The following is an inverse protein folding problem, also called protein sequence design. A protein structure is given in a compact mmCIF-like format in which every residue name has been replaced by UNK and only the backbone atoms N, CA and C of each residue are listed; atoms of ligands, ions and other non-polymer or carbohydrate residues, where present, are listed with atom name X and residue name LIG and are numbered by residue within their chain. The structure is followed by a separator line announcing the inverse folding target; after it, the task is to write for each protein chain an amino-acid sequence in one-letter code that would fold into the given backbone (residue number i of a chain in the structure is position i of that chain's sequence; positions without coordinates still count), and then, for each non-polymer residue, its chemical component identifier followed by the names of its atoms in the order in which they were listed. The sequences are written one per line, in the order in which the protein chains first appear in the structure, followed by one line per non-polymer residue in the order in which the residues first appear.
data_IF_790402979459
#
_entry.id   IF_790402979459
#
_cell.length_a   1.000
_cell.length_b   1.000
_cell.length_c   1.000
_cell.angle_alpha   90.00
_cell.angle_beta   90.00
_cell.angle_gamma   90.00
#
_symmetry.space_group_name_H-M   'P 1'
#
loop_
_entity.id
_entity.type
_entity.pdbx_description
1 polymer ?
#
# COMPACT_ATOMS: atom_id res chain seq x y z
N UNK A 1 -24.54 -63.56 46.54
CA UNK A 1 -24.59 -62.98 45.27
C UNK A 1 -25.01 -61.17 44.51
N UNK A 2 -26.13 -61.18 45.05
CA UNK A 2 -26.75 -59.77 44.45
C UNK A 2 -26.69 -58.78 45.35
N UNK A 3 -26.14 -59.47 46.91
CA UNK A 3 -26.58 -58.47 47.86
C UNK A 3 -25.30 -57.91 48.13
N UNK A 4 -23.56 -58.48 47.62
CA UNK A 4 -22.37 -58.46 47.80
C UNK A 4 -21.85 -57.38 46.40
N UNK A 5 -22.73 -57.52 45.79
CA UNK A 5 -22.14 -57.02 44.44
C UNK A 5 -22.98 -55.08 44.77
N UNK A 6 -24.21 -55.15 45.54
CA UNK A 6 -24.35 -53.83 46.01
C UNK A 6 -23.36 -53.12 47.43
N UNK A 7 -23.34 -54.36 48.03
CA UNK A 7 -22.29 -53.67 48.87
C UNK A 7 -21.18 -53.27 48.78
N UNK A 8 -20.24 -53.69 47.76
CA UNK A 8 -19.30 -53.02 46.88
C UNK A 8 -19.50 -52.02 46.40
N UNK A 9 -20.66 -52.13 45.73
CA UNK A 9 -21.04 -50.78 45.16
C UNK A 9 -21.00 -49.76 45.75
N UNK A 10 -21.77 -49.84 47.03
CA UNK A 10 -21.99 -48.89 48.02
C UNK A 10 -20.55 -48.21 48.67
N UNK A 11 -19.76 -49.03 48.84
CA UNK A 11 -18.74 -49.01 49.62
C UNK A 11 -17.18 -48.58 48.67
N UNK A 12 -17.65 -48.81 47.32
CA UNK A 12 -16.71 -47.83 46.31
C UNK A 12 -17.08 -46.98 46.02
N UNK A 13 -18.57 -46.24 45.72
CA UNK A 13 -19.44 -44.86 45.86
C UNK A 13 -19.23 -44.50 46.98
N UNK A 14 -19.04 -44.85 48.20
CA UNK A 14 -19.01 -44.18 49.45
C UNK A 14 -16.93 -43.58 49.79
N UNK A 15 -16.33 -44.12 48.52
CA UNK A 15 -14.55 -44.09 48.90
C UNK A 15 -14.69 -43.06 47.84
N UNK A 16 -15.59 -42.37 46.92
CA UNK A 16 -14.95 -41.61 45.69
C UNK A 16 -15.53 -39.84 46.08
N UNK A 17 -16.82 -40.13 47.20
CA UNK A 17 -17.67 -38.96 47.38
C UNK A 17 -16.56 -38.20 48.43
N UNK A 18 -15.84 -38.54 49.12
CA UNK A 18 -14.86 -38.35 50.14
C UNK A 18 -13.74 -37.68 49.54
N UNK A 19 -13.30 -37.88 47.95
CA UNK A 19 -12.03 -37.26 47.36
C UNK A 19 -12.30 -36.36 46.29
N UNK A 20 -13.79 -35.98 46.25
CA UNK A 20 -13.96 -34.88 45.26
C UNK A 20 -14.71 -33.75 46.26
N UNK A 21 -13.80 -32.24 46.23
CA UNK A 21 -14.11 -31.20 47.36
C UNK A 21 -15.17 -30.56 45.94
N UNK A 22 -16.57 -30.30 46.64
CA UNK A 22 -17.46 -29.43 45.54
C UNK A 22 -16.51 -28.46 45.16
N UNK A 23 -15.46 -27.51 45.51
CA UNK A 23 -15.09 -26.75 44.32
C UNK A 23 -14.10 -26.85 43.31
N UNK A 24 -14.21 -28.12 42.83
CA UNK A 24 -13.44 -28.87 41.74
C UNK A 24 -14.46 -28.76 40.82
N UNK A 25 -15.41 -29.56 40.98
CA UNK A 25 -16.93 -29.23 39.94
C UNK A 25 -16.84 -28.29 39.70
N UNK A 26 -16.96 -26.96 40.18
CA UNK A 26 -16.98 -25.79 39.81
C UNK A 26 -16.10 -25.14 38.46
N UNK A 27 -14.49 -25.45 38.71
CA UNK A 27 -13.45 -25.31 37.57
C UNK A 27 -13.60 -25.93 36.22
N UNK A 28 -14.75 -26.88 35.91
CA UNK A 28 -15.01 -26.95 34.65
C UNK A 28 -16.19 -26.66 34.00
N UNK A 29 -16.65 -25.73 34.44
CA UNK A 29 -17.73 -24.57 33.73
C UNK A 29 -17.16 -23.70 33.13
N UNK A 30 -16.00 -24.15 32.16
CA UNK A 30 -15.53 -23.04 31.28
C UNK A 30 -15.34 -24.03 30.20
N UNK A 31 -16.21 -24.33 29.32
CA UNK A 31 -16.48 -24.71 27.43
C UNK A 31 -15.96 -23.19 27.07
N UNK A 32 -14.20 -22.96 27.11
CA UNK A 32 -13.82 -22.14 25.82
C UNK A 32 -13.87 -23.11 24.76
N UNK A 33 -14.65 -22.78 24.04
CA UNK A 33 -14.53 -23.30 22.96
C UNK A 33 -13.35 -23.08 21.66
N UNK A 34 -12.72 -24.33 21.81
CA UNK A 34 -11.15 -23.83 21.53
C UNK A 34 -10.91 -22.89 20.10
N UNK A 35 -10.70 -21.75 20.28
CA UNK A 35 -10.89 -20.63 19.67
C UNK A 35 -9.88 -20.75 18.14
N UNK A 36 -10.70 -20.72 16.80
CA UNK A 36 -9.84 -21.08 15.63
C UNK A 36 -8.84 -20.47 15.37
N UNK A 37 -8.39 -20.93 14.36
CA UNK A 37 -6.96 -20.21 14.03
C UNK A 37 -7.43 -18.94 13.78
N UNK A 38 -7.84 -18.74 12.80
CA UNK A 38 -9.15 -17.15 12.31
C UNK A 38 -9.32 -16.49 13.47
N UNK A 39 -10.02 -16.40 14.55
CA UNK A 39 -10.55 -15.85 15.79
C UNK A 39 -9.28 -15.33 16.41
N UNK A 40 -8.24 -16.39 17.00
CA UNK A 40 -7.14 -16.03 17.54
C UNK A 40 -6.02 -14.74 16.90
N UNK A 41 -6.27 -14.94 15.58
CA UNK A 41 -5.62 -13.90 14.65
C UNK A 41 -6.52 -12.36 14.44
N UNK A 42 -7.96 -12.80 14.88
CA UNK A 42 -8.66 -11.77 14.79
C UNK A 42 -8.42 -10.46 16.06
N UNK A 43 -8.43 -11.37 17.46
CA UNK A 43 -8.20 -11.22 18.42
C UNK A 43 -6.71 -10.36 18.82
N UNK A 44 -5.85 -11.04 18.40
CA UNK A 44 -4.25 -9.96 18.44
C UNK A 44 -4.74 -9.06 17.34
N UNK A 45 -5.38 -9.24 16.59
CA UNK A 45 -4.99 -7.91 15.78
C UNK A 45 -5.99 -6.88 16.28
N UNK A 46 -7.06 -7.08 16.76
CA UNK A 46 -7.98 -5.97 17.73
C UNK A 46 -7.24 -5.68 18.52
N UNK A 47 -6.69 -6.52 19.62
CA UNK A 47 -6.01 -6.07 20.64
C UNK A 47 -4.82 -4.90 20.04
N UNK A 48 -3.55 -5.20 19.19
CA UNK A 48 -2.59 -4.66 18.30
C UNK A 48 -3.31 -3.40 18.15
N UNK A 49 -4.98 -3.12 17.31
CA UNK A 49 -5.19 -2.07 16.94
C UNK A 49 -4.97 -0.86 18.13
N UNK A 50 -5.75 -1.65 19.25
CA UNK A 50 -6.45 -0.72 20.22
C UNK A 50 -5.34 -0.27 21.35
N UNK A 51 -4.62 -0.66 21.28
CA UNK A 51 -2.59 -1.14 21.99
C UNK A 51 -1.97 0.33 21.07
N UNK A 52 -2.12 0.33 19.61
CA UNK A 52 -1.73 1.25 18.48
C UNK A 52 -2.61 2.62 18.85
N UNK A 53 -4.01 2.63 18.97
CA UNK A 53 -5.15 3.53 19.32
C UNK A 53 -4.27 4.63 20.31
N UNK A 54 -4.43 3.37 21.51
CA UNK A 54 -3.70 4.20 22.88
C UNK A 54 -2.56 4.59 22.60
N UNK A 55 -1.67 4.47 22.41
CA UNK A 55 -0.42 4.63 22.25
C UNK A 55 -0.37 5.68 21.06
N UNK A 56 -0.99 6.11 20.56
CA UNK A 56 -1.22 7.42 19.29
C UNK A 56 -0.95 8.98 19.79
N UNK A 57 -1.92 9.15 20.87
CA UNK A 57 -1.11 10.19 21.96
C UNK A 57 -0.43 10.61 22.23
N UNK A 58 0.38 9.66 23.34
CA UNK A 58 1.77 9.67 23.66
C UNK A 58 3.29 10.25 22.66
N UNK A 59 2.41 9.19 21.91
CA UNK A 59 3.95 9.01 20.55
C UNK A 59 3.89 10.44 19.69
N UNK A 60 2.74 11.46 19.60
CA UNK A 60 2.61 11.81 19.14
C UNK A 60 3.11 13.41 20.31
N UNK A 61 2.97 13.33 21.18
CA UNK A 61 3.31 13.97 22.48
C UNK A 61 4.95 13.90 22.20
N UNK A 62 5.27 13.12 22.10
CA UNK A 62 6.90 12.54 22.18
C UNK A 62 7.72 13.58 21.05
N UNK A 63 6.92 12.81 20.01
CA UNK A 63 7.49 13.84 18.40
C UNK A 63 7.45 15.12 18.85
N UNK A 64 6.01 15.65 18.88
CA UNK A 64 6.25 17.68 19.44
C UNK A 64 7.30 17.67 19.94
N UNK A 65 7.38 17.10 21.56
CA UNK A 65 8.41 17.35 22.12
C UNK A 65 10.02 17.72 21.94
N UNK A 66 10.20 16.08 21.04
CA UNK A 66 11.86 15.75 20.64
C UNK A 66 12.19 17.32 19.89
N UNK A 67 10.72 17.75 18.47
CA UNK A 67 11.03 19.00 17.54
C UNK A 67 11.31 19.98 18.26
N UNK A 68 10.74 19.92 19.31
CA UNK A 68 11.16 21.37 20.15
C UNK A 68 12.17 21.67 21.39
N UNK A 69 12.38 20.56 21.67
CA UNK A 69 13.82 20.28 22.18
C UNK A 69 15.24 20.91 20.64
N UNK A 70 15.22 19.91 19.57
CA UNK A 70 15.61 20.08 18.94
C UNK A 70 15.89 21.45 18.34
N UNK A 71 14.84 22.13 18.39
CA UNK A 71 14.71 23.58 18.18
C UNK A 71 15.41 24.50 18.97
N UNK A 72 14.57 24.55 20.55
CA UNK A 72 15.65 24.89 21.87
C UNK A 72 17.09 24.85 21.73
N UNK A 73 18.14 23.78 21.11
CA UNK A 73 19.43 23.20 21.29
C UNK A 73 20.06 24.30 20.06
N UNK A 74 19.59 24.53 18.70
CA UNK A 74 19.70 25.24 18.10
C UNK A 74 20.01 26.48 18.56
N UNK A 75 18.30 26.82 18.68
CA UNK A 75 18.16 28.83 19.24
C UNK A 75 19.56 29.12 20.64
N UNK A 76 19.94 27.85 21.32
CA UNK A 76 20.83 28.08 22.59
C UNK A 76 22.00 28.64 22.17
N UNK A 77 22.50 28.13 20.82
CA UNK A 77 23.87 28.19 20.83
C UNK A 77 24.21 29.64 19.88
N UNK A 78 22.38 30.50 19.45
CA UNK A 78 22.89 31.50 18.78
C UNK A 78 22.56 32.78 19.64
N UNK A 79 22.77 33.78 19.27
CA UNK A 79 22.73 35.31 19.75
C UNK A 79 21.16 35.79 19.57
N UNK A 80 20.67 37.11 19.96
CA UNK A 80 19.27 37.20 19.68
C UNK A 80 18.93 37.76 18.54
N UNK A 81 20.31 38.51 17.77
CA UNK A 81 19.74 38.65 16.47
C UNK A 81 19.70 37.19 15.58
N UNK A 82 20.48 36.84 15.76
CA UNK A 82 20.91 35.44 14.71
C UNK A 82 19.40 34.91 15.05
N UNK A 83 18.75 34.51 16.63
CA UNK A 83 17.39 34.09 16.62
C UNK A 83 16.51 34.15 15.84
N UNK A 84 16.42 35.72 15.74
CA UNK A 84 15.27 36.82 14.85
C UNK A 84 15.42 36.02 13.69
N UNK A 85 16.83 36.37 12.80
CA UNK A 85 16.98 35.98 11.56
C UNK A 85 16.74 34.58 11.64
N UNK A 86 17.33 33.27 12.24
CA UNK A 86 16.88 31.94 11.87
C UNK A 86 15.41 31.59 12.09
N UNK A 87 14.35 32.37 12.75
CA UNK A 87 13.01 31.77 12.73
C UNK A 87 12.52 32.78 11.37
N UNK A 88 12.93 34.01 10.80
CA UNK A 88 12.34 34.53 10.11
C UNK A 88 12.60 33.55 8.63
N UNK A 89 13.97 33.21 8.55
CA UNK A 89 14.35 32.52 7.48
C UNK A 89 13.58 31.09 7.48
N UNK A 90 13.36 30.28 8.63
CA UNK A 90 12.92 29.54 8.92
C UNK A 90 11.40 29.42 8.37
N UNK A 91 10.48 30.80 8.39
CA UNK A 91 9.01 31.21 8.00
C UNK A 91 9.33 31.24 6.83
N UNK A 92 9.78 31.68 6.19
CA UNK A 92 9.91 32.01 4.52
C UNK A 92 10.16 30.65 4.19
N UNK A 93 10.88 29.40 4.31
CA UNK A 93 11.62 29.28 4.13
C UNK A 93 10.16 27.59 3.87
N UNK A 94 9.56 27.57 4.95
CA UNK A 94 7.95 26.88 5.03
C UNK A 94 7.47 27.07 4.33
N UNK A 95 6.74 28.85 4.13
CA UNK A 95 5.86 29.43 2.87
C UNK A 95 6.57 28.88 1.59
N UNK A 96 8.08 28.72 1.68
CA UNK A 96 8.91 28.72 -0.07
C UNK A 96 7.85 27.31 -0.15
N UNK A 97 8.55 26.43 0.33
CA UNK A 97 8.53 24.75 0.40
C UNK A 97 6.60 24.86 0.41
N UNK A 98 5.76 25.12 0.95
CA UNK A 98 3.98 25.38 0.59
C UNK A 98 3.89 25.69 -0.96
N UNK A 99 4.41 26.68 -1.18
CA UNK A 99 4.01 27.31 -2.67
C UNK A 99 4.45 26.45 -4.02
N UNK A 100 6.06 26.07 -3.76
CA UNK A 100 6.95 24.92 -4.59
C UNK A 100 5.76 23.82 -4.53
N UNK A 101 5.18 22.93 -3.50
CA UNK A 101 4.36 21.68 -3.45
C UNK A 101 3.12 22.59 -4.03
N UNK A 102 2.21 23.82 -3.97
CA UNK A 102 1.19 23.99 -4.25
C UNK A 102 1.76 24.02 -6.37
N UNK A 103 2.41 24.91 -6.59
CA UNK A 103 2.72 25.26 -7.96
C UNK A 103 3.11 23.54 -8.83
N UNK A 104 3.88 22.80 -8.25
CA UNK A 104 3.87 21.64 -8.66
C UNK A 104 2.54 20.20 -8.53
N UNK A 105 1.58 20.74 -7.79
CA UNK A 105 0.06 20.24 -8.37
C UNK A 105 -0.81 20.59 -8.81
N UNK A 106 -0.91 21.95 -9.38
CA UNK A 106 -0.58 22.68 -10.74
C UNK A 106 -0.44 22.01 -11.28
N UNK A 107 0.77 22.26 -12.07
CA UNK A 107 1.47 21.45 -12.70
C UNK A 107 1.13 19.95 -13.08
N UNK A 108 1.11 19.35 -12.15
CA UNK A 108 1.00 17.62 -12.32
C UNK A 108 -0.63 17.76 -12.88
N UNK A 109 -1.34 18.57 -12.44
CA UNK A 109 -2.97 18.90 -13.05
C UNK A 109 -3.04 18.94 -14.16
N UNK A 110 -2.48 19.66 -14.84
CA UNK A 110 -3.16 20.85 -15.87
C UNK A 110 -1.57 19.90 -17.50
N UNK A 111 -0.57 19.57 -16.95
CA UNK A 111 0.58 19.17 -17.63
C UNK A 111 0.72 17.41 -17.81
N UNK A 112 0.64 16.91 -16.43
CA UNK A 112 1.38 15.72 -15.93
C UNK A 112 0.95 14.38 -17.27
N UNK A 113 1.34 13.33 -16.65
CA UNK A 113 1.40 12.22 -17.62
C UNK A 113 0.07 11.41 -16.74
N UNK A 114 -0.87 11.33 -18.01
CA UNK A 114 -2.13 10.98 -17.25
C UNK A 114 -2.24 9.17 -16.84
N UNK A 115 -3.41 8.98 -15.64
CA UNK A 115 -3.02 7.56 -15.23
C UNK A 115 -4.75 7.73 -14.77
N UNK A 116 -5.32 6.99 -15.41
CA UNK A 116 -6.40 6.70 -15.11
C UNK A 116 -6.68 4.97 -14.35
N UNK A 117 -7.61 5.48 -13.26
CA UNK A 117 -8.13 4.57 -12.00
C UNK A 117 -9.82 4.15 -13.13
N UNK A 118 -9.86 3.15 -13.41
CA UNK A 118 -11.58 2.78 -13.40
C UNK A 118 -11.85 1.82 -11.98
N UNK A 119 -13.15 2.75 -11.54
CA UNK A 119 -13.65 1.79 -10.54
C UNK A 119 -14.93 1.40 -11.06
N UNK A 120 -15.32 1.15 -12.28
CA UNK A 120 -16.95 0.79 -12.76
C UNK A 120 -16.53 -0.67 -11.90
N UNK A 121 -15.89 -1.14 -11.58
CA UNK A 121 -15.54 -2.64 -10.50
C UNK A 121 -16.35 -2.60 -8.86
N UNK A 122 -16.51 -1.42 -8.77
CA UNK A 122 -16.84 -1.19 -7.48
C UNK A 122 -18.01 -1.51 -6.10
N UNK A 123 -18.80 -2.47 -7.70
CA UNK A 123 -19.83 -3.02 -6.97
C UNK A 123 -19.45 -4.57 -6.72
N UNK A 124 -18.14 -4.99 -7.47
CA UNK A 124 -17.52 -6.75 -7.56
C UNK A 124 -16.75 -6.29 -5.72
N UNK A 125 -16.64 -5.11 -5.45
CA UNK A 125 -15.64 -5.33 -4.16
C UNK A 125 -16.25 -5.62 -2.88
N UNK A 126 -15.81 -6.42 -1.91
CA UNK A 126 -16.03 -5.77 -0.57
C UNK A 126 -15.60 -4.66 0.23
N UNK A 127 -16.42 -4.30 1.34
CA UNK A 127 -15.74 -3.14 2.50
C UNK A 127 -14.13 -3.12 2.27
N UNK A 128 -13.90 -3.82 2.61
CA UNK A 128 -12.32 -4.35 3.26
C UNK A 128 -11.14 -4.32 1.79
N UNK A 129 -12.19 -4.57 0.70
CA UNK A 129 -11.16 -4.27 -0.78
C UNK A 129 -11.66 -2.94 -1.13
N UNK A 130 -12.04 -2.10 -1.06
CA UNK A 130 -12.54 -0.77 -0.97
C UNK A 130 -11.65 -0.34 -0.16
N UNK A 131 -11.59 -0.41 1.24
CA UNK A 131 -10.38 0.18 1.91
C UNK A 131 -9.48 0.15 1.09
N UNK A 132 -9.32 -1.47 1.32
CA UNK A 132 -7.68 -1.30 0.47
C UNK A 132 -7.58 -0.92 -0.83
N UNK A 133 -7.92 -0.35 -1.94
CA UNK A 133 -8.13 0.31 -2.88
C UNK A 133 -7.51 1.95 -2.79
N UNK A 134 -8.88 2.49 -1.85
CA UNK A 134 -8.92 3.50 -1.47
C UNK A 134 -7.05 3.64 -0.86
N UNK A 135 -6.59 2.92 0.26
CA UNK A 135 -5.42 2.80 1.18
C UNK A 135 -4.13 2.91 -0.23
N UNK A 136 -5.02 2.15 -1.22
CA UNK A 136 -3.70 2.46 -2.36
C UNK A 136 -3.54 3.24 -3.41
N UNK A 137 -4.92 4.09 -3.84
CA UNK A 137 -4.50 5.61 -4.47
C UNK A 137 -3.91 6.42 -3.76
N UNK A 138 -4.55 6.12 -2.12
CA UNK A 138 -3.40 7.53 -1.28
C UNK A 138 -2.01 7.07 -1.69
N UNK A 139 -1.95 5.80 -1.60
CA UNK A 139 -0.14 5.85 -1.07
C UNK A 139 0.28 6.02 -3.03
N UNK A 140 -0.59 6.08 -4.30
CA UNK A 140 0.17 5.96 -5.20
C UNK A 140 0.16 7.57 -5.44
N UNK A 141 -0.72 8.65 -4.80
CA UNK A 141 -1.14 10.02 -4.92
C UNK A 141 0.55 10.84 -4.21
N UNK A 142 0.16 10.32 -2.60
CA UNK A 142 1.79 10.69 -2.23
C UNK A 142 2.93 9.98 -2.82
N UNK A 143 3.36 8.96 -3.71
CA UNK A 143 4.16 8.44 -4.40
C UNK A 143 4.61 9.59 -5.09
N UNK A 144 3.80 9.79 -5.56
CA UNK A 144 4.24 10.89 -6.81
C UNK A 144 4.91 12.04 -6.28
N UNK A 145 4.04 12.73 -5.25
CA UNK A 145 4.42 13.91 -4.69
C UNK A 145 5.64 13.44 -3.96
N UNK A 146 6.18 12.42 -3.17
CA UNK A 146 7.71 12.02 -2.91
C UNK A 146 8.33 12.27 -3.90
N UNK A 147 8.47 11.65 -5.21
CA UNK A 147 9.13 11.51 -6.28
C UNK A 147 9.36 12.61 -6.95
N UNK A 148 8.32 13.67 -6.55
CA UNK A 148 8.12 15.28 -7.65
C UNK A 148 7.79 14.65 -9.23
N UNK A 149 7.16 13.71 -9.99
CA UNK A 149 7.02 13.42 -11.47
C UNK A 149 5.23 14.39 -11.24
N UNK A 150 5.55 15.05 -12.55
CA UNK A 150 3.85 15.43 -12.78
C UNK A 150 3.51 14.29 -13.10
N UNK A 151 2.53 13.43 -12.39
CA UNK A 151 1.13 12.91 -12.85
C UNK A 151 -0.27 13.43 -12.49
N UNK A 152 -0.93 13.69 -13.87
CA UNK A 152 -2.17 13.64 -13.73
C UNK A 152 -3.31 12.21 -13.48
N UNK A 153 -3.99 12.49 -12.06
CA UNK A 153 -5.05 11.21 -11.39
C UNK A 153 -6.00 11.29 -12.10
N UNK A 154 -6.63 10.81 -12.72
CA UNK A 154 -7.96 10.68 -13.88
C UNK A 154 -9.13 9.53 -12.63
N UNK A 155 -9.85 9.77 -12.46
CA UNK A 155 -10.90 8.52 -11.57
C UNK A 155 -12.32 8.73 -12.77
N UNK A 156 -12.72 7.56 -12.80
CA UNK A 156 -13.55 7.45 -13.88
C UNK A 156 -14.82 6.34 -13.36
N UNK A 157 -15.91 6.28 -13.93
CA UNK A 157 -17.45 5.75 -13.26
C UNK A 157 -17.47 6.12 -11.57
N UNK A 158 -17.12 7.23 -11.23
CA UNK A 158 -16.46 7.78 -10.22
C UNK A 158 -17.73 8.76 -9.93
N UNK A 159 -18.93 8.72 -8.80
CA UNK A 159 -19.58 9.72 -8.12
C UNK A 159 -19.91 9.77 -6.49
N UNK A 160 -20.15 11.02 -5.94
CA UNK A 160 -20.08 11.60 -4.68
C UNK A 160 -20.30 10.72 -3.78
N UNK A 161 -21.37 9.91 -3.97
CA UNK A 161 -21.73 8.78 -3.07
C UNK A 161 -21.53 6.99 -2.73
N UNK A 162 -20.98 7.37 -3.80
CA UNK A 162 -19.63 5.57 -3.91
C UNK A 162 -19.07 5.33 -2.90
N UNK A 163 -19.44 4.23 -2.69
CA UNK A 163 -18.70 3.44 -1.44
C UNK A 163 -17.07 4.12 -1.68
N UNK A 164 -16.62 4.28 -2.66
CA UNK A 164 -15.08 3.92 -2.92
C UNK A 164 -14.86 5.60 -2.70
N UNK A 165 -15.57 6.49 -2.94
CA UNK A 165 -15.98 7.73 -2.64
C UNK A 165 -15.76 8.24 -1.35
N UNK A 166 -16.55 7.79 -0.63
CA UNK A 166 -17.01 8.00 1.09
C UNK A 166 -15.41 7.66 1.74
N UNK A 167 -14.86 6.15 0.90
CA UNK A 167 -13.71 5.67 2.09
C UNK A 167 -12.44 6.55 1.24
N UNK A 168 -12.44 7.30 0.44
CA UNK A 168 -11.29 8.32 0.13
C UNK A 168 -11.41 9.10 1.08
N UNK A 169 -13.00 10.10 1.47
CA UNK A 169 -12.93 11.30 2.26
C UNK A 169 -12.31 11.31 3.24
N UNK A 170 -11.94 9.75 3.99
CA UNK A 170 -10.83 9.27 5.24
C UNK A 170 -9.81 9.91 5.05
N UNK A 171 -9.18 9.91 3.91
CA UNK A 171 -7.44 10.00 3.17
C UNK A 171 -7.85 11.77 2.63
N UNK A 172 -8.91 13.01 3.20
CA UNK A 172 -8.98 14.40 2.72
C UNK A 172 -8.70 13.79 1.14
N UNK A 173 -9.31 13.27 0.21
CA UNK A 173 -9.37 13.34 -0.92
C UNK A 173 -10.22 14.77 -1.90
N UNK A 174 -10.68 15.04 -0.90
CA UNK A 174 -11.46 16.12 -1.02
C UNK A 174 -10.85 17.94 -1.74
N UNK A 175 -9.43 17.38 -0.79
CA UNK A 175 -8.10 18.49 -0.85
C UNK A 175 -7.38 18.32 -2.24
N UNK A 176 -7.29 16.75 -3.42
CA UNK A 176 -6.35 16.53 -4.23
C UNK A 176 -7.02 16.87 -5.42
N UNK A 177 -5.72 17.79 -6.14
CA UNK A 177 -5.86 17.99 -7.28
C UNK A 177 -5.73 16.61 -8.24
N UNK A 178 -7.32 16.13 -8.29
CA UNK A 178 -7.02 15.11 -9.21
C UNK A 178 -8.37 15.43 -10.00
N UNK A 179 -8.66 14.75 -11.35
CA UNK A 179 -9.71 14.59 -12.52
C UNK A 179 -10.58 13.37 -12.06
N UNK A 180 -11.95 13.97 -11.37
CA UNK A 180 -13.43 13.09 -11.20
C UNK A 180 -13.97 12.93 -12.38
N UNK A 181 -14.57 11.84 -12.70
CA UNK A 181 -15.39 11.90 -14.17
C UNK A 181 -16.59 10.29 -14.19
N UNK A 182 -17.72 11.14 -14.33
CA UNK A 182 -19.05 9.92 -14.22
C UNK A 182 -18.88 8.78 -15.17
N UNK A 183 -18.46 9.37 -16.15
CA UNK A 183 -18.50 8.30 -17.52
C UNK A 183 -17.59 7.29 -17.47
N UNK A 184 -17.32 6.52 -18.53
CA UNK A 184 -16.44 5.78 -18.98
C UNK A 184 -15.03 6.02 -19.46
N UNK A 185 -13.73 5.95 -19.62
CA UNK A 185 -13.02 6.35 -19.71
C UNK A 185 -12.54 6.01 -21.73
N UNK A 186 -13.39 5.64 -22.52
CA UNK A 186 -13.48 5.70 -23.39
C UNK A 186 -14.19 6.42 -24.20
N UNK A 187 -15.26 6.92 -23.20
CA UNK A 187 -15.74 8.68 -23.90
C UNK A 187 -14.78 9.68 -23.47
N UNK A 188 -13.94 9.62 -22.74
CA UNK A 188 -12.91 10.93 -21.99
C UNK A 188 -11.92 11.38 -22.87
N UNK A 189 -11.40 10.16 -23.33
CA UNK A 189 -10.48 9.92 -23.49
C UNK A 189 -10.19 9.55 -25.40
N UNK A 190 -8.86 9.83 -25.93
CA UNK A 190 -9.21 9.29 -27.57
C UNK A 190 -8.40 7.86 -27.70
N UNK A 191 -9.49 7.47 -27.93
CA UNK A 191 -9.14 5.60 -28.40
C UNK A 191 -7.71 5.33 -28.43
N UNK A 192 -7.06 6.18 -29.26
CA UNK A 192 -5.83 5.84 -29.96
C UNK A 192 -4.81 6.08 -29.00
N UNK A 193 -5.13 6.06 -28.25
CA UNK A 193 -4.20 6.83 -26.91
C UNK A 193 -4.44 6.04 -25.60
N UNK A 194 -5.48 5.29 -25.39
CA UNK A 194 -5.75 4.49 -24.44
C UNK A 194 -4.44 2.87 -24.32
N UNK A 195 -4.39 2.81 -23.27
CA UNK A 195 -3.83 1.91 -22.84
C UNK A 195 -4.08 1.33 -21.63
N UNK A 196 -4.42 0.05 -21.67
CA UNK A 196 -5.25 -0.12 -20.59
C UNK A 196 -4.41 -2.02 -20.24
N UNK A 197 -3.87 -1.52 -18.89
CA UNK A 197 -2.88 -2.43 -18.18
C UNK A 197 -3.52 -3.75 -17.70
N UNK A 198 -3.33 -4.53 -17.65
CA UNK A 198 -3.93 -6.08 -17.67
C UNK A 198 -2.97 -7.13 -17.87
N UNK A 199 -2.80 -8.07 -16.80
CA UNK A 199 -1.71 -8.64 -16.34
C UNK A 199 -2.17 -10.24 -17.56
N UNK A 200 -2.82 -10.08 -18.36
CA UNK A 200 -3.48 -11.34 -19.11
C UNK A 200 -3.46 -10.90 -20.79
N UNK A 201 -2.74 -9.36 -20.75
CA UNK A 201 -2.32 -8.95 -21.95
C UNK A 201 -1.70 -9.64 -23.07
N UNK A 202 -1.98 -10.17 -24.67
CA UNK A 202 -0.94 -10.85 -25.19
C UNK A 202 0.33 -10.82 -25.56
N UNK A 203 0.50 -9.85 -25.35
CA UNK A 203 1.95 -9.38 -25.63
C UNK A 203 2.80 -9.65 -24.27
N UNK A 204 3.60 -10.85 -24.35
CA UNK A 204 3.99 -11.67 -23.15
C UNK A 204 5.63 -11.17 -23.30
N UNK A 205 5.64 -10.70 -22.32
CA UNK A 205 7.65 -10.51 -22.08
C UNK A 205 7.97 -11.67 -20.99
N UNK A 206 6.88 -11.55 -20.00
CA UNK A 206 7.24 -12.48 -18.48
C UNK A 206 6.80 -14.23 -18.53
N UNK A 207 7.99 -15.27 -18.69
CA UNK A 207 7.07 -16.28 -18.22
C UNK A 207 6.67 -16.63 -17.14
N UNK A 208 5.64 -17.53 -17.14
CA UNK A 208 4.97 -17.72 -16.14
C UNK A 208 5.32 -19.06 -15.27
N UNK A 209 5.73 -18.51 -13.89
CA UNK A 209 5.85 -19.73 -12.71
C UNK A 209 4.83 -19.58 -11.32
N UNK A 210 4.64 -18.51 -11.07
CA UNK A 210 2.90 -17.77 -9.85
C UNK A 210 2.17 -16.59 -10.37
N UNK A 211 1.16 -16.08 -9.78
CA UNK A 211 0.41 -15.22 -9.60
C UNK A 211 1.04 -14.15 -10.21
N UNK A 212 1.37 -13.41 -11.17
CA UNK A 212 1.84 -12.15 -11.57
C UNK A 212 0.61 -10.92 -11.36
N UNK A 213 -0.19 -11.13 -10.86
CA UNK A 213 -0.93 -9.81 -10.49
C UNK A 213 -0.76 -9.05 -9.51
N UNK A 214 0.21 -7.69 -9.83
CA UNK A 214 0.36 -6.78 -8.58
C UNK A 214 -0.99 -5.49 -7.87
N UNK A 215 -0.37 -5.03 -7.31
CA UNK A 215 -1.66 -4.27 -6.23
C UNK A 215 -1.59 -2.81 -7.33
N UNK A 216 -2.54 -2.35 -7.28
CA UNK A 216 -2.64 -1.25 -8.18
C UNK A 216 -1.73 -0.02 -7.80
N UNK A 217 -1.19 0.35 -6.56
CA UNK A 217 -0.09 1.32 -5.92
C UNK A 217 1.05 0.14 -6.95
N UNK A 218 1.31 -0.75 -6.61
CA UNK A 218 2.73 -1.27 -7.31
C UNK A 218 3.15 -1.17 -8.51
N UNK A 219 2.05 -0.70 -9.54
CA UNK A 219 2.06 -0.36 -10.62
C UNK A 219 1.67 0.79 -11.07
N UNK A 220 1.38 1.86 -10.21
CA UNK A 220 1.33 3.12 -10.33
C UNK A 220 2.80 3.46 -9.97
N UNK A 221 3.50 3.35 -9.23
CA UNK A 221 5.02 3.01 -7.97
C UNK A 221 5.59 2.86 -9.47
N UNK A 222 5.49 1.57 -10.51
CA UNK A 222 6.33 1.67 -11.44
C UNK A 222 6.05 2.21 -12.59
N UNK A 223 5.21 2.93 -12.92
CA UNK A 223 4.84 3.73 -14.14
C UNK A 223 5.57 5.29 -13.53
N UNK A 224 5.34 5.84 -12.53
CA UNK A 224 5.93 6.61 -11.99
C UNK A 224 7.53 6.79 -11.99
N UNK A 225 8.23 5.80 -11.35
CA UNK A 225 9.29 5.47 -11.49
C UNK A 225 9.73 5.14 -13.12
N UNK A 226 9.34 4.46 -13.75
CA UNK A 226 9.79 4.57 -14.92
C UNK A 226 9.93 5.94 -15.97
N UNK A 227 9.14 7.05 -15.66
CA UNK A 227 8.97 8.59 -16.11
C UNK A 227 10.24 9.17 -15.70
N UNK A 228 10.44 8.66 -14.34
CA UNK A 228 11.59 9.47 -13.78
C UNK A 228 12.63 8.39 -14.21
N UNK A 229 13.02 7.22 -14.51
CA UNK A 229 13.93 6.33 -14.93
C UNK A 229 14.31 5.81 -15.55
N UNK A 230 13.78 5.93 -17.11
CA UNK A 230 13.22 4.69 -18.05
C UNK A 230 14.36 3.78 -18.11
N UNK A 231 14.66 2.71 -17.15
CA UNK A 231 14.74 1.82 -16.99
C UNK A 231 14.07 0.69 -16.35
N UNK A 232 13.51 -0.39 -17.26
CA UNK A 232 12.44 -1.29 -16.43
C UNK A 232 13.16 -2.33 -15.59
N UNK A 233 14.55 -2.61 -15.56
CA UNK A 233 15.41 -3.75 -14.88
C UNK A 233 14.99 -2.84 -13.23
N UNK A 234 15.78 -1.48 -12.87
CA UNK A 234 16.02 -0.90 -12.35
C UNK A 234 14.90 -0.72 -11.24
N UNK A 235 13.50 -0.46 -12.21
CA UNK A 235 12.44 0.04 -11.82
C UNK A 235 11.85 -1.16 -11.22
N UNK A 236 11.80 -2.26 -11.46
CA UNK A 236 11.61 -3.86 -10.78
C UNK A 236 11.84 -3.66 -9.63
N UNK A 237 13.46 -4.03 -9.77
CA UNK A 237 14.20 -4.13 -8.28
C UNK A 237 13.90 -3.01 -7.38
N UNK A 238 13.03 -2.09 -7.71
CA UNK A 238 12.99 -0.75 -6.38
C UNK A 238 11.57 -1.17 -6.35
N UNK A 239 10.96 -1.18 -6.92
CA UNK A 239 9.19 -1.37 -6.88
C UNK A 239 8.61 -2.51 -6.64
N UNK A 240 9.37 -3.39 -6.72
CA UNK A 240 8.68 -5.10 -6.64
C UNK A 240 8.82 -5.40 -5.17
N UNK A 241 8.31 -6.34 -4.58
CA UNK A 241 8.94 -6.78 -3.26
C UNK A 241 9.75 -7.99 -3.72
N UNK A 242 11.03 -7.91 -3.01
CA UNK A 242 12.01 -9.09 -3.58
C UNK A 242 11.43 -10.50 -3.61
N UNK A 243 10.84 -11.02 -2.83
CA UNK A 243 9.78 -12.57 -3.03
C UNK A 243 9.15 -12.54 -4.19
N UNK A 244 9.31 -11.76 -5.25
CA UNK A 244 8.52 -11.35 -6.35
C UNK A 244 9.18 -11.36 -7.37
N UNK A 245 10.64 -10.10 -6.95
CA UNK A 245 12.00 -10.06 -7.99
C UNK A 245 12.31 -11.28 -8.85
N UNK A 246 12.36 -12.08 -7.53
CA UNK A 246 13.02 -13.91 -8.14
C UNK A 246 12.72 -14.24 -9.14
N UNK A 247 11.46 -14.06 -9.19
CA UNK A 247 11.06 -14.35 -10.64
C UNK A 247 11.14 -13.44 -11.60
N UNK A 248 11.64 -11.82 -11.99
CA UNK A 248 11.69 -11.17 -12.98
C UNK A 248 13.35 -11.30 -13.28
N UNK A 249 14.04 -12.14 -12.51
CA UNK A 249 15.40 -11.71 -13.12
C UNK A 249 16.37 -12.85 -13.37
N UNK A 250 15.35 -14.25 -13.03
CA UNK A 250 16.77 -14.94 -13.09
C UNK A 250 15.94 -15.89 -14.18
N UNK A 251 16.16 -15.66 -15.53
CA UNK A 251 16.64 -16.50 -16.62
C UNK A 251 17.47 -16.10 -17.68
N UNK A 252 18.55 -15.23 -17.58
CA UNK A 252 20.05 -14.66 -18.17
C UNK A 252 21.12 -15.30 -17.80
N UNK A 253 21.06 -16.46 -17.07
CA UNK A 253 22.10 -17.12 -16.11
C UNK A 253 22.60 -18.60 -16.37
N UNK A 254 21.88 -19.21 -17.76
CA UNK A 254 21.49 -20.77 -17.57
C UNK A 254 22.00 -20.98 -19.30
N UNK A 255 22.07 -20.17 -20.23
CA UNK A 255 23.16 -21.41 -21.08
C UNK A 255 24.19 -20.48 -21.70
N UNK A 256 25.64 -20.39 -21.08
CA UNK A 256 26.84 -19.98 -22.43
C UNK A 256 27.63 -21.39 -22.09
N UNK A 257 27.64 -21.59 -23.07
CA UNK A 257 28.72 -22.49 -24.09
C UNK A 257 28.05 -23.69 -24.83
N UNK A 258 28.93 -23.92 -26.46
CA UNK A 258 29.43 -23.03 -26.71
C UNK A 258 29.23 -23.24 -28.47
N UNK A 259 30.20 -22.69 -29.07
CA UNK A 259 30.35 -22.68 -30.10
C UNK A 259 29.33 -21.30 -31.60
N UNK A 260 30.13 -21.01 -31.82
CA UNK A 260 30.41 -20.14 -33.48
C UNK A 260 29.92 -18.12 -32.91
N UNK A 261 31.20 -18.06 -33.48
CA UNK A 261 31.47 -16.64 -34.11
C UNK A 261 30.73 -15.98 -35.34
N UNK A 262 31.00 -14.59 -35.28
CA UNK A 262 31.26 -14.08 -36.56
C UNK A 262 29.65 -13.39 -37.37
N UNK A 263 29.86 -12.09 -37.51
CA UNK A 263 29.64 -10.82 -38.24
C UNK A 263 28.58 -9.95 -38.24
N UNK A 264 28.44 -8.94 -37.91
CA UNK A 264 28.10 -7.77 -38.21
C UNK A 264 27.04 -7.37 -38.91
N UNK A 265 26.21 -5.83 -38.23
CA UNK A 265 25.58 -5.04 -38.78
C UNK A 265 24.38 -5.02 -38.69
N UNK A 266 23.66 -3.75 -38.25
CA UNK A 266 22.98 -2.52 -38.46
C UNK A 266 21.57 -3.18 -38.08
N UNK A 267 20.76 -2.22 -37.02
CA UNK A 267 19.31 -2.45 -37.16
C UNK A 267 19.35 -0.69 -36.72
N UNK A 268 18.81 0.29 -37.22
CA UNK A 268 18.40 1.67 -36.97
C UNK A 268 17.42 2.13 -35.89
N UNK A 269 17.87 2.99 -35.03
CA UNK A 269 17.19 3.33 -34.11
C UNK A 269 16.40 4.40 -34.49
N UNK A 270 15.12 4.55 -35.33
CA UNK A 270 14.66 5.87 -35.61
C UNK A 270 14.15 6.74 -34.38
N UNK A 271 14.99 7.81 -34.67
CA UNK A 271 14.37 8.70 -33.34
C UNK A 271 13.02 9.37 -34.22
N UNK A 272 12.00 9.55 -33.53
CA UNK A 272 11.28 10.69 -33.36
C UNK A 272 10.84 11.08 -32.13
N UNK A 273 11.25 12.49 -32.48
CA UNK A 273 10.74 13.89 -31.48
C UNK A 273 9.40 13.75 -31.92
N UNK A 274 8.75 13.33 -30.96
CA UNK A 274 7.51 13.77 -30.40
C UNK A 274 7.29 13.15 -28.75
N UNK A 275 6.86 14.04 -27.78
CA UNK A 275 6.13 13.84 -26.61
C UNK A 275 5.22 12.65 -26.06
N UNK A 276 6.03 11.77 -26.67
CA UNK A 276 4.52 10.60 -26.54
C UNK A 276 5.44 9.73 -25.97
N UNK A 277 5.51 9.12 -24.85
CA UNK A 277 5.78 7.65 -24.25
C UNK A 277 4.98 6.80 -24.86
N UNK A 278 5.33 6.24 -25.82
CA UNK A 278 5.24 5.13 -26.91
C UNK A 278 6.35 3.67 -26.16
N UNK A 279 5.70 3.30 -25.13
CA UNK A 279 6.50 1.97 -24.68
C UNK A 279 6.04 0.85 -25.72
N UNK A 280 7.06 0.83 -26.70
CA UNK A 280 7.58 -0.44 -27.82
C UNK A 280 7.74 -1.40 -26.58
N UNK A 281 7.09 -2.19 -26.38
CA UNK A 281 7.48 -3.98 -26.01
C UNK A 281 7.27 -4.69 -26.86
#
# INVERSE_FOLDING_TARGET
MKQEEEDEAHEFLGNFINVIDPSDINKNGRDKKKKTKKEKKKEKREHLKEKRKKKRPEEKKRKKEKKREALLKILNNLNEEEKIAFLKERKLSEIKKKEEKKQFLIKSYNEGYKICFNCSFQNLMEEKEISSLAKQIFLSYHYMLKKKVPVQFHFTHMNDNDDISSTLKKYSFDKWMVHIHKDDYWNIFNKDKIVVLSPDASEKHIKKKKSNVLNVNTVVEILIHYIKTPNWLKVFETCIPQKKVMCFFYDSSSSVNEDERIIKGDSEICINEKKDIQVHF
#
